data_IF_985982823585
#
_entry.id   IF_985982823585
#
_cell.length_a   1.000
_cell.length_b   1.000
_cell.length_c   1.000
_cell.angle_alpha   90.00
_cell.angle_beta   90.00
_cell.angle_gamma   90.00
#
_symmetry.space_group_name_H-M   'P 1'
#
loop_
_entity.id
_entity.type
_entity.pdbx_description
1 polymer ?
#
# COMPACT_ATOMS: atom_id res chain seq x y z
N UNK A 1 3.87 11.10 18.55
CA UNK A 1 4.74 10.10 18.38
C UNK A 1 3.72 8.49 18.58
N UNK A 2 2.97 8.35 20.04
CA UNK A 2 1.98 7.73 19.77
C UNK A 2 0.56 7.17 19.01
N UNK A 3 0.65 6.69 17.61
CA UNK A 3 -0.69 6.68 16.97
C UNK A 3 -0.40 5.32 15.63
N UNK A 4 -1.56 5.21 15.39
CA UNK A 4 -1.77 4.02 14.19
C UNK A 4 -0.92 2.46 15.18
N UNK A 5 -1.28 2.48 16.32
CA UNK A 5 -1.08 0.77 16.94
C UNK A 5 -0.92 -0.28 16.01
N UNK A 6 0.43 -0.86 15.99
CA UNK A 6 0.57 -1.80 15.17
C UNK A 6 -0.88 -3.37 15.61
N UNK A 7 -1.31 -3.51 16.88
CA UNK A 7 -2.04 -4.36 17.38
C UNK A 7 -3.78 -4.24 16.64
N UNK A 8 -3.82 -2.91 16.68
CA UNK A 8 -5.19 -2.21 15.89
C UNK A 8 -5.31 -2.45 14.56
N UNK A 9 -4.17 -2.54 13.96
CA UNK A 9 -4.25 -2.84 12.61
C UNK A 9 -4.57 -4.67 12.17
N UNK A 10 -3.41 -5.36 12.96
CA UNK A 10 -3.50 -6.63 12.79
C UNK A 10 -4.91 -7.20 13.31
N UNK A 11 -5.56 -6.59 14.13
CA UNK A 11 -6.68 -7.41 14.41
C UNK A 11 -8.03 -6.85 13.49
N UNK A 12 -7.71 -5.56 12.71
CA UNK A 12 -8.66 -4.88 12.36
C UNK A 12 -8.80 -5.65 9.94
N UNK A 13 -7.31 -6.39 10.17
CA UNK A 13 -7.30 -7.43 9.32
C UNK A 13 -7.74 -8.38 9.72
N UNK A 14 -8.20 -9.01 10.71
CA UNK A 14 -8.72 -10.50 11.35
C UNK A 14 -10.11 -10.09 10.87
N UNK A 15 -10.91 -9.13 11.30
CA UNK A 15 -12.04 -8.57 11.34
C UNK A 15 -12.50 -8.62 9.78
N UNK A 16 -11.55 -7.84 8.71
CA UNK A 16 -11.68 -7.51 7.21
C UNK A 16 -12.41 -9.15 6.54
N UNK A 17 -11.03 -9.82 7.29
CA UNK A 17 -10.88 -10.95 6.66
C UNK A 17 -12.58 -11.75 7.09
N UNK A 18 -12.50 -11.94 8.02
CA UNK A 18 -14.21 -12.20 8.40
C UNK A 18 -15.30 -11.60 7.71
N UNK A 19 -15.24 -10.48 7.72
CA UNK A 19 -16.16 -9.77 6.67
C UNK A 19 -16.43 -10.12 5.61
N UNK A 20 -15.42 -10.22 4.67
CA UNK A 20 -14.66 -10.94 3.27
C UNK A 20 -15.54 -12.20 2.94
N UNK A 21 -14.82 -13.24 4.56
CA UNK A 21 -15.69 -14.84 4.48
C UNK A 21 -17.44 -14.75 4.14
N UNK A 22 -18.05 -13.58 4.97
CA UNK A 22 -19.23 -13.50 4.71
C UNK A 22 -20.13 -13.16 3.68
N UNK A 23 -19.35 -11.65 3.27
CA UNK A 23 -19.80 -11.06 2.12
C UNK A 23 -18.59 -10.49 1.03
N UNK A 24 -18.27 -11.46 0.00
CA UNK A 24 -17.07 -11.17 -0.51
C UNK A 24 -17.13 -9.81 -1.30
N UNK A 25 -16.89 -8.48 -0.67
CA UNK A 25 -16.31 -7.56 -1.24
C UNK A 25 -15.03 -6.83 -1.60
N UNK A 26 -15.16 -6.60 -2.56
CA UNK A 26 -13.51 -5.66 -2.88
C UNK A 26 -13.31 -4.60 -2.16
N UNK A 27 -13.95 -3.84 -1.24
CA UNK A 27 -13.80 -3.06 -0.66
C UNK A 27 -12.99 -3.61 0.40
N UNK A 28 -13.43 -4.84 1.32
CA UNK A 28 -12.40 -5.28 2.11
C UNK A 28 -11.22 -5.88 1.69
N UNK A 29 -11.23 -6.36 0.68
CA UNK A 29 -9.95 -6.69 -0.29
C UNK A 29 -8.95 -5.30 -0.12
N UNK A 30 -9.32 -4.02 -0.72
CA UNK A 30 -8.71 -3.07 -0.74
C UNK A 30 -8.20 -2.07 0.88
N UNK A 31 -9.15 -2.67 1.26
CA UNK A 31 -8.59 -2.53 3.17
C UNK A 31 -7.33 -2.92 3.48
N UNK A 32 -7.64 -4.66 3.33
CA UNK A 32 -6.69 -5.44 3.52
C UNK A 32 -5.52 -5.52 2.75
N UNK A 33 -4.82 -5.18 1.51
CA UNK A 33 -4.20 -4.69 0.87
C UNK A 33 -3.44 -3.38 1.47
N UNK A 34 -4.34 -2.37 1.49
CA UNK A 34 -3.50 -1.00 1.90
C UNK A 34 -3.09 -1.35 3.53
N UNK A 35 -4.25 -2.14 4.50
CA UNK A 35 -3.06 -2.41 6.16
C UNK A 35 -2.61 -2.99 5.95
N UNK A 36 -2.06 -4.19 4.76
CA UNK A 36 -0.91 -5.32 4.78
C UNK A 36 0.20 -4.20 4.29
N UNK A 37 0.41 -3.86 3.03
CA UNK A 37 1.33 -3.37 2.46
C UNK A 37 2.00 -1.83 3.26
N UNK A 38 1.08 -0.88 4.06
CA UNK A 38 1.85 0.32 4.55
C UNK A 38 1.54 0.29 6.04
N UNK A 39 0.65 -1.06 6.71
CA UNK A 39 0.93 -0.76 8.32
C UNK A 39 1.58 -2.31 8.57
N UNK A 40 0.91 -3.37 8.45
CA UNK A 40 1.80 -4.54 8.60
C UNK A 40 3.04 -4.76 8.09
N UNK A 41 3.43 -4.78 7.05
CA UNK A 41 5.03 -4.90 6.21
C UNK A 41 5.78 -3.93 7.09
N UNK A 42 5.02 -2.67 7.27
CA UNK A 42 5.73 -1.40 7.64
C UNK A 42 6.39 -1.52 9.19
N UNK A 43 5.56 -2.41 9.48
CA UNK A 43 5.72 -2.82 11.15
C UNK A 43 6.93 -3.14 11.40
N UNK A 44 7.77 -4.41 10.92
CA UNK A 44 9.08 -5.23 10.94
C UNK A 44 10.13 -4.04 10.05
N UNK A 45 11.63 -4.38 11.55
CA UNK A 45 13.08 -4.16 11.19
C UNK A 45 13.32 -5.13 9.83
N UNK A 46 12.93 -4.87 8.44
CA UNK A 46 13.81 -5.45 7.45
C UNK A 46 15.03 -6.28 8.02
N UNK A 47 16.14 -6.19 8.66
CA UNK A 47 17.66 -6.42 8.97
C UNK A 47 17.43 -7.26 10.77
N UNK A 48 17.01 -6.84 11.63
CA UNK A 48 16.53 -7.05 12.85
C UNK A 48 15.55 -8.45 12.87
N UNK A 49 14.46 -7.75 12.23
CA UNK A 49 13.18 -8.45 12.42
C UNK A 49 12.26 -7.91 13.54
N UNK A 50 12.49 -7.22 14.49
CA UNK A 50 11.86 -6.71 15.33
C UNK A 50 10.94 -5.90 14.52
N UNK A 51 9.95 -5.38 15.92
CA UNK A 51 8.71 -5.03 15.82
C UNK A 51 8.55 -3.95 15.84
N UNK A 52 7.55 -2.76 15.36
CA UNK A 52 7.49 -1.42 16.07
C UNK A 52 5.81 -1.51 16.91
N UNK A 53 5.65 -0.61 18.02
CA UNK A 53 4.68 -0.35 18.35
C UNK A 53 3.55 0.59 17.81
N UNK A 54 4.42 1.50 17.61
CA UNK A 54 3.53 2.69 16.45
C UNK A 54 3.99 3.33 15.63
N UNK A 55 3.02 3.51 14.76
CA UNK A 55 3.71 4.37 13.05
C UNK A 55 3.38 5.36 13.30
N UNK A 56 3.98 6.43 13.71
CA UNK A 56 3.45 8.04 14.07
C UNK A 56 3.56 9.20 13.23
N UNK A 57 2.57 9.39 12.51
CA UNK A 57 2.37 10.28 11.58
C UNK A 57 3.05 11.78 11.03
N UNK A 58 3.64 12.21 12.04
CA UNK A 58 4.42 12.95 12.40
C UNK A 58 5.55 13.36 11.73
N UNK A 59 5.76 14.49 10.39
CA UNK A 59 7.26 14.64 10.00
C UNK A 59 8.22 14.81 10.57
N UNK A 60 9.15 14.19 10.09
CA UNK A 60 10.30 13.71 10.97
C UNK A 60 10.47 12.76 11.75
N UNK A 61 9.67 11.76 12.62
CA UNK A 61 9.64 10.89 12.89
C UNK A 61 10.51 9.62 12.45
N UNK A 62 10.81 8.64 13.21
CA UNK A 62 11.39 7.89 13.06
C UNK A 62 10.59 6.56 13.42
N UNK A 63 10.88 5.21 12.70
CA UNK A 63 10.20 3.94 13.57
C UNK A 63 11.09 3.36 14.46
N UNK A 64 10.66 2.88 15.94
CA UNK A 64 11.02 2.71 16.86
C UNK A 64 10.64 0.91 16.98
N UNK A 65 12.05 0.43 17.03
CA UNK A 65 11.65 -1.39 17.41
C UNK A 65 11.72 -2.27 18.53
N UNK A 66 11.13 -2.99 18.94
CA UNK A 66 11.23 -3.83 19.62
C UNK A 66 12.41 -4.51 19.96
N UNK A 67 13.06 -4.92 21.24
CA UNK A 67 14.33 -5.74 21.57
C UNK A 67 14.20 -7.42 21.54
N UNK A 68 14.96 -8.07 21.33
CA UNK A 68 14.36 -9.61 21.59
C UNK A 68 13.83 -10.33 22.61
N UNK A 69 14.49 -9.55 23.92
CA UNK A 69 14.21 -9.86 25.14
C UNK A 69 13.82 -9.15 26.39
N UNK A 70 13.84 -7.94 25.94
CA UNK A 70 13.51 -6.78 26.92
C UNK A 70 11.94 -6.20 26.80
N UNK A 71 11.67 -6.56 25.70
CA UNK A 71 10.19 -5.28 25.48
C UNK A 71 8.95 -6.41 24.99
N UNK A 72 7.93 -6.58 25.86
CA UNK A 72 7.42 -7.24 26.22
C UNK A 72 5.98 -6.58 26.21
N UNK A 73 5.82 -5.98 24.97
CA UNK A 73 4.58 -5.47 24.44
C UNK A 73 3.35 -6.25 24.19
N UNK A 74 2.19 -5.40 23.75
CA UNK A 74 1.03 -6.47 22.86
C UNK A 74 1.47 -6.31 21.53
N UNK A 75 1.93 -5.28 21.10
CA UNK A 75 2.84 -5.22 19.48
C UNK A 75 3.55 -6.31 18.74
N UNK A 76 4.76 -6.92 20.50
CA UNK A 76 5.71 -7.64 20.21
C UNK A 76 4.63 -9.21 19.80
N UNK A 77 3.90 -9.80 20.55
CA UNK A 77 3.01 -10.29 20.16
C UNK A 77 2.46 -10.49 18.90
N UNK A 78 1.37 -9.21 18.68
CA UNK A 78 1.34 -9.57 17.48
C UNK A 78 2.12 -9.35 15.96
N UNK A 79 3.31 -8.49 16.59
CA UNK A 79 4.24 -8.07 15.59
C UNK A 79 4.68 -9.87 15.05
N UNK A 80 5.02 -10.84 16.34
CA UNK A 80 5.30 -12.15 15.76
C UNK A 80 4.59 -12.68 14.82
N UNK A 81 2.91 -12.45 15.50
CA UNK A 81 2.22 -13.22 14.37
C UNK A 81 1.86 -12.73 12.91
N UNK A 82 2.09 -11.44 12.89
CA UNK A 82 1.70 -10.52 11.63
C UNK A 82 3.00 -11.12 10.50
N UNK A 83 4.41 -11.78 10.29
CA UNK A 83 4.69 -12.02 9.03
C UNK A 83 4.36 -13.65 8.80
N UNK A 84 3.85 -14.24 9.53
CA UNK A 84 3.78 -15.71 9.48
C UNK A 84 2.31 -16.29 8.34
N UNK A 85 1.50 -15.30 8.58
CA UNK A 85 0.32 -15.21 7.66
C UNK A 85 0.14 -14.59 6.07
N UNK A 86 1.16 -13.51 5.79
CA UNK A 86 0.30 -13.13 4.52
C UNK A 86 0.14 -14.37 3.24
N UNK A 87 0.02 -15.57 3.54
CA UNK A 87 -0.93 -16.15 2.27
C UNK A 87 -2.48 -16.52 2.90
N UNK A 88 -2.63 -15.97 4.11
CA UNK A 88 -4.08 -16.24 4.77
C UNK A 88 -4.98 -15.56 3.74
N UNK A 89 -5.24 -14.46 3.06
CA UNK A 89 -5.92 -13.67 2.64
C UNK A 89 -5.75 -13.65 0.83
N UNK A 90 -4.99 -13.89 0.53
CA UNK A 90 -4.66 -14.00 -1.32
C UNK A 90 -5.77 -14.27 -1.88
N UNK A 91 -6.61 -15.74 -1.68
CA UNK A 91 -7.40 -16.38 -2.20
C UNK A 91 -8.49 -16.78 -1.32
N UNK A 92 -9.47 -17.02 -1.72
CA UNK A 92 -10.95 -17.47 -1.39
C UNK A 92 -11.49 -18.12 -2.33
N UNK A 93 -12.14 -19.17 -2.23
CA UNK A 93 -13.29 -19.24 -2.84
C UNK A 93 -14.45 -19.76 -2.12
N UNK A 94 -15.16 -19.94 -3.18
CA UNK A 94 -16.60 -20.84 -2.95
C UNK A 94 -16.80 -22.27 -3.54
N UNK A 95 -17.70 -22.83 -4.00
CA UNK A 95 -17.94 -23.73 -4.73
C UNK A 95 -17.31 -24.07 -6.37
N UNK A 96 -17.96 -22.80 -6.68
CA UNK A 96 -17.71 -22.76 -8.32
C UNK A 96 -16.62 -21.15 -8.53
N UNK A 97 -16.41 -20.42 -7.55
CA UNK A 97 -15.53 -18.81 -8.04
C UNK A 97 -14.33 -19.03 -6.91
N UNK A 98 -12.96 -19.05 -7.85
CA UNK A 98 -12.01 -18.61 -6.94
C UNK A 98 -11.72 -17.06 -6.84
N UNK A 99 -11.53 -16.46 -5.67
CA UNK A 99 -10.92 -14.92 -5.36
C UNK A 99 -9.83 -15.22 -5.36
N UNK A 100 -9.29 -14.04 -6.39
CA UNK A 100 -7.89 -13.48 -6.58
C UNK A 100 -7.84 -11.90 -5.68
N UNK A 101 -7.67 -12.17 -4.05
CA UNK A 101 -7.85 -10.98 -3.51
C UNK A 101 -6.30 -9.92 -3.40
N UNK A 102 -5.51 -10.63 -3.07
CA UNK A 102 -3.78 -10.24 -3.13
C UNK A 102 -3.14 -10.50 -4.35
N UNK A 103 -2.11 -9.51 -4.89
CA UNK A 103 -0.96 -9.97 -5.80
C UNK A 103 0.47 -10.16 -5.49
N UNK A 104 0.63 -11.44 -4.89
CA UNK A 104 1.65 -11.92 -4.24
C UNK A 104 2.17 -13.48 -5.01
N UNK A 105 3.13 -13.26 -5.49
CA UNK A 105 3.94 -14.51 -5.74
C UNK A 105 3.76 -15.47 -5.13
N UNK A 106 2.47 -16.54 -5.93
CA UNK A 106 2.46 -17.62 -4.18
C UNK A 106 1.90 -18.75 -5.50
N UNK A 107 1.17 -19.79 -4.88
CA UNK A 107 0.50 -20.96 -5.67
C UNK A 107 -0.51 -21.43 -4.56
N UNK A 108 -1.81 -21.81 -5.55
CA UNK A 108 -3.19 -22.40 -4.44
C UNK A 108 -3.40 -23.26 -5.38
N UNK A 109 -3.67 -24.47 -4.22
CA UNK A 109 -3.95 -25.41 -4.52
C UNK A 109 -5.51 -25.88 -4.44
N UNK A 110 -6.32 -26.02 -5.36
CA UNK A 110 -8.14 -26.50 -5.04
C UNK A 110 -8.34 -27.25 -4.94
N UNK A 111 -8.41 -27.95 -4.24
CA UNK A 111 -8.27 -29.43 -3.78
C UNK A 111 -9.83 -30.04 -4.63
N UNK A 112 -10.76 -29.66 -4.11
CA UNK A 112 -12.09 -30.17 -4.87
C UNK A 112 -12.61 -29.99 -6.56
N UNK A 113 -11.63 -28.98 -6.72
CA UNK A 113 -11.56 -29.00 -8.39
C UNK A 113 -10.24 -29.33 -9.24
N UNK A 114 -9.58 -30.08 -7.98
CA UNK A 114 -8.20 -31.36 -8.83
C UNK A 114 -7.54 -29.52 -9.45
N UNK A 115 -7.51 -28.55 -9.15
CA UNK A 115 -6.70 -27.56 -9.90
C UNK A 115 -5.73 -26.80 -9.30
N UNK A 116 -4.86 -26.26 -9.62
CA UNK A 116 -3.30 -25.18 -9.18
C UNK A 116 -3.21 -24.28 -9.93
N UNK A 117 -3.76 -22.76 -9.22
CA UNK A 117 -3.29 -21.52 -9.78
C UNK A 117 -2.13 -21.06 -9.14
N UNK A 118 -1.12 -21.02 -10.20
CA UNK A 118 -0.16 -20.38 -9.54
C UNK A 118 0.42 -18.83 -9.89
N UNK A 119 0.63 -18.30 -9.30
CA UNK A 119 0.93 -15.95 -9.38
C UNK A 119 2.32 -16.00 -9.46
N UNK A 120 2.24 -15.45 -10.51
CA UNK A 120 3.71 -15.13 -10.79
C UNK A 120 3.70 -13.26 -10.94
N UNK A 121 4.52 -12.50 -10.31
CA UNK A 121 4.08 -11.10 -10.21
C UNK A 121 5.13 -10.88 -9.72
N UNK A 122 5.91 -9.48 -9.94
CA UNK A 122 7.09 -8.63 -9.36
C UNK A 122 5.72 -7.02 -8.71
N UNK A 123 4.77 -7.46 -8.72
CA UNK A 123 3.55 -6.65 -8.19
C UNK A 123 4.25 -6.23 -6.21
N UNK A 124 4.04 -4.97 -6.15
CA UNK A 124 4.05 -3.95 -6.84
C UNK A 124 4.96 -2.97 -7.26
N UNK A 125 6.12 -3.63 -7.71
CA UNK A 125 7.32 -2.79 -8.45
C UNK A 125 6.66 -3.04 -10.35
N UNK A 126 5.60 -4.18 -10.21
CA UNK A 126 4.90 -3.81 -11.62
C UNK A 126 3.88 -4.01 -11.70
N UNK A 127 2.64 -2.99 -12.47
CA UNK A 127 1.11 -3.34 -12.01
C UNK A 127 0.42 -4.64 -12.67
N UNK A 128 1.32 -5.47 -13.14
CA UNK A 128 1.19 -6.75 -13.74
C UNK A 128 0.61 -7.96 -13.17
N UNK A 129 0.03 -9.24 -12.70
CA UNK A 129 0.36 -10.31 -12.68
C UNK A 129 -0.47 -11.26 -13.41
N UNK A 130 0.45 -12.48 -13.25
CA UNK A 130 0.00 -13.81 -14.10
C UNK A 130 0.01 -14.76 -13.68
N UNK A 131 -1.59 -15.24 -13.91
CA UNK A 131 -2.10 -16.45 -13.59
C UNK A 131 -1.88 -17.76 -14.18
N UNK A 132 -1.66 -19.13 -13.87
CA UNK A 132 -1.42 -20.27 -14.76
C UNK A 132 -2.10 -21.56 -14.33
N UNK A 133 -2.99 -21.99 -14.89
CA UNK A 133 -3.34 -23.04 -14.55
C UNK A 133 -2.76 -24.67 -14.63
N UNK A 134 -2.74 -25.17 -13.83
CA UNK A 134 -2.28 -26.62 -13.56
C UNK A 134 -3.63 -27.36 -13.42
N UNK A 135 -4.25 -28.42 -13.89
CA UNK A 135 -5.55 -29.10 -14.43
C UNK A 135 -4.90 -30.24 -15.37
N UNK A 136 -5.74 -31.61 -13.72
CA UNK A 136 -5.84 -32.74 -14.45
C UNK A 136 -6.86 -32.62 -15.69
N UNK A 137 -8.27 -31.64 -15.72
CA UNK A 137 -8.62 -32.23 -17.16
C UNK A 137 -9.64 -30.69 -16.94
N UNK A 138 -10.05 -30.22 -18.27
CA UNK A 138 -10.95 -28.90 -18.29
C UNK A 138 -11.94 -28.97 -17.04
N UNK A 139 -11.93 -28.05 -16.46
CA UNK A 139 -12.63 -27.12 -15.49
C UNK A 139 -13.52 -26.10 -15.65
N UNK A 140 -14.79 -26.39 -14.98
CA UNK A 140 -15.82 -25.41 -15.89
C UNK A 140 -15.63 -24.35 -14.28
N UNK A 141 -15.84 -23.72 -14.01
CA UNK A 141 -15.46 -22.41 -12.58
C UNK A 141 -14.83 -21.07 -12.98
N UNK A 142 -15.10 -20.11 -12.35
CA UNK A 142 -15.23 -18.90 -11.98
C UNK A 142 -13.80 -18.01 -11.44
N UNK A 143 -13.04 -17.26 -12.60
CA UNK A 143 -12.15 -16.87 -11.82
C UNK A 143 -12.36 -15.33 -11.41
N UNK A 144 -12.47 -15.04 -10.16
CA UNK A 144 -12.90 -13.61 -9.66
C UNK A 144 -11.66 -12.73 -9.29
N UNK A 145 -11.12 -11.66 -10.42
CA UNK A 145 -9.79 -11.20 -10.47
C UNK A 145 -10.04 -9.46 -9.94
N UNK A 146 -9.66 -9.33 -8.34
CA UNK A 146 -9.98 -7.77 -8.39
C UNK A 146 -9.27 -7.13 -8.87
N UNK A 147 -10.35 -6.13 -9.27
CA UNK A 147 -9.97 -4.82 -9.19
C UNK A 147 -9.93 -3.58 -8.23
N UNK A 148 -8.67 -3.42 -8.00
CA UNK A 148 -8.66 -2.20 -6.76
C UNK A 148 -9.22 -0.70 -6.86
N UNK A 149 -9.89 -0.37 -6.30
CA UNK A 149 -9.98 0.91 -6.34
C UNK A 149 -9.06 1.81 -7.17
N UNK A 150 -8.16 1.84 -6.43
CA UNK A 150 -6.93 2.34 -6.43
C UNK A 150 -6.01 2.67 -8.18
N UNK A 151 -6.84 1.55 -9.05
CA UNK A 151 -6.64 1.25 -10.61
C UNK A 151 -8.08 1.95 -11.21
N UNK A 152 -7.09 2.94 -12.70
CA UNK A 152 -8.53 3.47 -13.35
C UNK A 152 -9.23 2.60 -14.28
N UNK A 153 -8.39 1.52 -14.28
CA UNK A 153 -8.60 0.30 -15.19
C UNK A 153 -8.10 -1.04 -14.82
N UNK A 154 -8.64 -2.00 -15.01
CA UNK A 154 -8.41 -3.43 -14.90
C UNK A 154 -8.29 -4.22 -16.35
N UNK A 155 -7.46 -4.95 -17.18
CA UNK A 155 -7.33 -5.30 -18.37
C UNK A 155 -6.96 -6.57 -18.05
N UNK A 156 -7.91 -7.89 -18.53
CA UNK A 156 -7.62 -9.24 -18.34
C UNK A 156 -7.43 -9.74 -19.54
N UNK A 157 -5.97 -10.80 -20.00
CA UNK A 157 -5.82 -11.29 -21.36
C UNK A 157 -6.33 -12.89 -20.96
N UNK A 158 -6.23 -13.83 -21.78
CA UNK A 158 -6.45 -14.61 -21.89
C UNK A 158 -5.89 -15.55 -22.50
N UNK A 159 -4.44 -16.12 -22.46
CA UNK A 159 -3.73 -16.70 -23.77
C UNK A 159 -3.07 -15.42 -24.19
N UNK A 160 -2.68 -14.19 -24.04
CA UNK A 160 -2.61 -13.48 -25.06
C UNK A 160 -3.89 -12.10 -25.49
N UNK A 161 -4.67 -12.92 -25.52
CA UNK A 161 -6.16 -12.57 -26.18
C UNK A 161 -6.67 -11.64 -24.42
N UNK A 162 -7.30 -10.25 -24.80
CA UNK A 162 -8.09 -9.51 -23.83
C UNK A 162 -9.57 -10.08 -23.74
N UNK A 163 -9.76 -10.65 -22.86
CA UNK A 163 -11.00 -11.32 -22.11
C UNK A 163 -11.90 -10.80 -21.64
N UNK A 164 -11.07 -9.27 -20.91
CA UNK A 164 -12.45 -8.63 -20.51
C UNK A 164 -11.18 -7.31 -19.97
N UNK A 165 -12.12 -6.04 -19.59
CA UNK A 165 -12.16 -4.65 -19.23
C UNK A 165 -12.37 -4.50 -18.54
N UNK A 166 -12.19 -3.54 -17.76
CA UNK A 166 -13.08 -2.83 -16.55
C UNK A 166 -12.64 -1.45 -16.16
N UNK A 167 -13.43 -0.62 -16.28
CA UNK A 167 -13.52 0.55 -15.64
C UNK A 167 -14.20 1.33 -14.65
N UNK A 168 -14.46 0.15 -13.69
CA UNK A 168 -15.27 0.42 -12.21
C UNK A 168 -14.30 -0.37 -11.39
N UNK A 169 -13.44 0.76 -10.65
CA UNK A 169 -12.65 0.43 -9.45
C UNK A 169 -13.65 0.25 -8.45
N UNK A 170 -13.02 -0.93 -7.41
CA UNK A 170 -13.43 -1.42 -6.00
C UNK A 170 -14.63 -2.62 -6.34
N UNK A 171 -13.89 -3.51 -7.48
CA UNK A 171 -14.81 -4.90 -7.97
C UNK A 171 -14.23 -5.97 -8.08
N UNK A 172 -15.14 -6.60 -8.40
CA UNK A 172 -14.37 -8.30 -9.10
C UNK A 172 -14.58 -8.29 -10.62
N UNK A 173 -13.70 -8.67 -11.42
CA UNK A 173 -13.80 -9.01 -13.00
C UNK A 173 -13.52 -10.54 -13.17
N UNK A 174 -15.19 -10.87 -13.20
CA UNK A 174 -15.56 -12.26 -13.34
C UNK A 174 -15.13 -12.61 -14.92
N UNK A 175 -14.17 -14.01 -14.61
CA UNK A 175 -14.30 -15.12 -15.70
C UNK A 175 -14.66 -16.20 -15.55
N UNK A 176 -15.87 -16.36 -16.09
CA UNK A 176 -16.60 -17.74 -16.08
C UNK A 176 -15.80 -18.62 -17.57
N UNK A 177 -15.34 -19.67 -17.69
CA UNK A 177 -14.99 -20.49 -18.26
C UNK A 177 -14.58 -21.95 -17.96
N UNK A 178 -14.73 -22.49 -18.68
CA UNK A 178 -14.05 -24.06 -18.75
C UNK A 178 -12.61 -23.89 -19.31
N UNK A 179 -11.49 -23.74 -18.08
CA UNK A 179 -10.27 -23.65 -17.89
C UNK A 179 -9.48 -24.72 -18.47
N UNK A 180 -8.34 -24.83 -19.28
CA UNK A 180 -7.58 -25.88 -19.73
C UNK A 180 -6.38 -25.77 -19.06
N UNK A 181 -5.54 -26.93 -18.73
CA UNK A 181 -4.43 -26.84 -18.14
C UNK A 181 -3.31 -26.31 -19.62
N UNK A 182 -2.25 -25.29 -18.53
CA UNK A 182 -1.86 -24.20 -19.08
C UNK A 182 -2.34 -22.74 -19.48
N UNK A 183 -3.76 -22.71 -19.43
CA UNK A 183 -4.09 -21.47 -19.61
C UNK A 183 -3.37 -20.57 -18.75
N UNK A 184 -3.25 -19.26 -19.50
CA UNK A 184 -2.74 -18.21 -18.92
C UNK A 184 -3.66 -17.55 -18.84
N UNK A 185 -4.15 -16.66 -17.57
CA UNK A 185 -4.69 -15.62 -17.31
C UNK A 185 -3.21 -14.06 -16.83
N UNK A 186 -3.39 -12.74 -17.43
CA UNK A 186 -2.82 -11.63 -16.71
C UNK A 186 -3.67 -10.65 -16.63
N UNK A 187 -3.53 -10.07 -15.54
CA UNK A 187 -4.67 -8.89 -15.02
C UNK A 187 -3.11 -7.48 -15.01
N UNK A 188 -3.49 -6.63 -16.05
CA UNK A 188 -2.96 -5.33 -15.78
C UNK A 188 -3.50 -4.54 -15.48
N UNK A 189 -3.49 -3.56 -14.73
CA UNK A 189 -3.68 -2.69 -13.61
C UNK A 189 -2.75 -1.39 -14.10
N UNK A 190 -3.94 -0.22 -13.36
CA UNK A 190 -2.92 0.97 -13.71
C UNK A 190 -2.67 1.68 -12.44
N UNK A 191 -1.14 1.71 -12.11
CA UNK A 191 -0.68 2.41 -10.81
C UNK A 191 -0.46 4.30 -11.19
N UNK A 192 -0.63 5.01 -10.57
CA UNK A 192 -0.51 6.89 -10.66
C UNK A 192 0.23 7.03 -9.31
N UNK A 193 0.69 7.92 -9.42
CA UNK A 193 0.73 8.88 -8.08
C UNK A 193 -0.54 9.59 -8.00
N UNK A 194 -1.15 9.78 -6.62
CA UNK A 194 -2.31 10.22 -6.15
C UNK A 194 -2.42 11.09 -4.77
N UNK A 195 -2.43 12.33 -5.10
CA UNK A 195 -2.73 13.20 -3.63
C UNK A 195 -4.14 12.57 -2.89
N UNK A 196 -3.57 12.17 -2.01
CA UNK A 196 -5.31 12.22 -1.07
C UNK A 196 -4.98 12.74 -0.08
N UNK A 197 -6.07 13.39 0.41
CA UNK A 197 -6.46 13.98 1.74
C UNK A 197 -7.73 13.63 2.28
N UNK A 198 -7.46 13.32 3.88
CA UNK A 198 -8.98 13.02 4.55
C UNK A 198 -9.85 14.37 4.58
N UNK A 199 -10.99 13.88 4.60
CA UNK A 199 -12.24 15.05 4.91
C UNK A 199 -12.12 16.05 5.96
N UNK A 200 -11.40 15.53 6.88
CA UNK A 200 -11.54 16.16 8.29
C UNK A 200 -9.71 16.92 8.52
N UNK A 201 -9.20 16.99 7.25
CA UNK A 201 -7.68 17.58 7.18
C UNK A 201 -7.44 17.61 5.81
N UNK A 202 -8.44 18.47 5.22
CA UNK A 202 -8.29 19.03 3.37
C UNK A 202 -6.78 19.33 3.16
N UNK A 203 -6.56 20.46 4.03
CA UNK A 203 -5.06 21.00 3.84
C UNK A 203 -3.58 19.70 3.96
N UNK A 204 -4.25 18.84 4.44
CA UNK A 204 -3.03 17.67 5.02
C UNK A 204 -3.10 16.31 3.66
N UNK A 205 -2.08 16.22 3.27
CA UNK A 205 -2.33 15.01 1.79
C UNK A 205 -1.01 13.99 2.35
N UNK A 206 -1.25 12.86 2.09
CA UNK A 206 -0.07 11.47 1.56
C UNK A 206 -0.33 11.03 0.12
N UNK A 207 0.81 10.92 -0.28
CA UNK A 207 0.92 10.84 -1.66
C UNK A 207 0.84 9.16 -1.70
N UNK A 208 0.30 8.35 -3.07
CA UNK A 208 0.29 7.23 -3.24
C UNK A 208 0.32 6.56 -4.55
N UNK A 209 1.04 5.32 -3.86
CA UNK A 209 1.48 5.30 -6.01
C UNK A 209 0.82 3.77 -6.05
N UNK A 210 -0.38 3.48 -6.58
CA UNK A 210 -1.32 1.95 -6.30
C UNK A 210 -1.79 2.21 -4.90
N UNK A 211 -1.75 0.59 -4.26
CA UNK A 211 -1.59 0.82 -2.65
C UNK A 211 -0.75 1.78 -1.90
N UNK A 212 0.54 1.92 -2.27
CA UNK A 212 1.23 2.56 -2.00
C UNK A 212 1.57 3.61 -0.94
N UNK A 213 1.47 3.63 0.15
CA UNK A 213 1.60 5.28 1.03
C UNK A 213 3.54 5.07 0.68
N UNK A 214 3.54 6.41 -0.40
CA UNK A 214 4.75 7.61 -0.42
C UNK A 214 5.20 7.48 1.22
N UNK A 215 6.33 7.86 1.47
CA UNK A 215 7.14 8.60 2.76
C UNK A 215 8.47 9.47 1.78
N UNK A 216 8.46 10.59 2.55
CA UNK A 216 9.41 11.54 1.80
C UNK A 216 11.18 10.54 3.44
N UNK A 217 12.03 10.49 2.78
CA UNK A 217 12.96 9.52 3.26
C UNK A 217 14.21 10.58 3.34
N UNK A 218 14.24 11.07 4.57
CA UNK A 218 15.18 11.97 5.12
C UNK A 218 16.67 11.66 5.48
N UNK A 219 16.58 10.10 5.71
CA UNK A 219 18.17 9.96 6.05
C UNK A 219 17.97 9.65 7.78
N UNK A 220 19.27 9.86 8.39
CA UNK A 220 19.94 9.44 9.46
C UNK A 220 20.13 10.23 10.16
N UNK A 221 20.46 11.70 9.53
CA UNK A 221 20.95 12.98 10.08
C UNK A 221 20.46 13.47 11.37
N UNK A 222 21.22 13.29 12.63
CA UNK A 222 20.66 13.49 13.89
C UNK A 222 20.85 12.20 14.54
N UNK A 223 20.65 11.28 13.82
CA UNK A 223 20.18 9.39 14.46
C UNK A 223 21.62 9.14 15.10
N UNK A 224 21.90 8.74 16.24
CA UNK A 224 22.73 7.71 16.65
C UNK A 224 22.37 6.26 16.70
N UNK A 225 23.15 5.60 16.11
CA UNK A 225 23.18 4.05 16.26
C UNK A 225 22.21 4.13 17.34
N UNK A 226 21.45 2.73 16.70
CA UNK A 226 20.19 2.32 18.06
C UNK A 226 19.38 3.46 18.83
N UNK A 227 19.53 4.37 18.02
CA UNK A 227 18.55 5.69 18.75
C UNK A 227 16.84 5.20 18.33
N UNK A 228 16.68 4.35 17.73
CA UNK A 228 15.52 3.43 17.25
C UNK A 228 15.29 2.03 17.87
N UNK A 229 16.11 1.71 18.59
CA UNK A 229 15.54 0.69 20.01
C UNK A 229 14.75 1.16 20.96
N UNK A 230 14.13 1.01 21.21
CA UNK A 230 13.19 1.51 22.59
C UNK A 230 12.36 0.13 23.13
N UNK A 231 12.31 -0.25 24.67
CA UNK A 231 12.55 -1.31 25.76
C UNK A 231 10.47 -0.24 26.12
N UNK A 232 10.92 0.58 26.67
CA UNK A 232 9.45 0.85 27.60
C UNK A 232 8.54 1.79 26.27
N UNK A 233 7.41 1.46 25.53
CA UNK A 233 6.50 1.85 24.99
C UNK A 233 6.11 3.19 25.60
N UNK A 234 5.74 3.44 26.80
CA UNK A 234 5.61 4.89 27.47
C UNK A 234 6.31 5.72 27.18
N UNK A 235 7.71 5.74 26.09
CA UNK A 235 8.97 6.82 26.28
C UNK A 235 9.14 7.19 24.60
N UNK A 236 7.98 6.33 24.18
CA UNK A 236 8.02 6.68 22.46
C UNK A 236 8.40 8.38 21.60
N UNK A 237 7.02 8.81 22.98
CA UNK A 237 7.45 10.53 22.77
C UNK A 237 8.86 11.23 22.86
N UNK A 238 9.56 10.63 23.61
CA UNK A 238 10.52 10.94 23.99
C UNK A 238 11.57 10.35 22.82
N UNK A 239 11.69 9.87 22.72
CA UNK A 239 12.92 9.27 21.22
C UNK A 239 12.69 9.52 19.96
N UNK A 240 11.36 10.44 19.91
CA UNK A 240 10.91 11.59 18.51
C UNK A 240 10.40 12.29 18.97
N UNK A 241 11.03 13.03 20.00
CA UNK A 241 10.60 14.71 20.48
C UNK A 241 11.69 15.95 19.89
N UNK A 242 12.50 15.02 19.17
CA UNK A 242 13.50 16.31 18.61
C UNK A 242 12.53 17.20 17.71
N UNK A 243 13.21 18.14 17.45
CA UNK A 243 12.40 19.15 16.42
C UNK A 243 12.39 19.16 15.28
N UNK A 244 11.64 18.64 14.27
CA UNK A 244 11.56 18.59 12.79
C UNK A 244 10.66 19.40 11.79
N UNK A 245 11.39 20.67 11.21
CA UNK A 245 10.60 21.49 10.12
C UNK A 245 10.84 20.67 8.90
N UNK A 246 9.36 20.38 8.25
CA UNK A 246 9.31 19.67 7.12
C UNK A 246 9.13 21.18 6.28
N UNK A 247 10.03 20.07 5.03
CA UNK A 247 10.39 21.68 3.86
C UNK A 247 8.98 21.29 3.37
N UNK A 248 8.20 23.06 2.73
CA UNK A 248 7.23 23.36 2.02
C UNK A 248 7.07 22.11 0.49
N UNK A 249 6.39 21.60 0.28
CA UNK A 249 5.90 21.28 -1.11
C UNK A 249 6.35 22.12 -2.32
N UNK A 250 6.51 21.44 -3.37
CA UNK A 250 6.33 21.81 -4.58
C UNK A 250 4.77 20.78 -5.23
N UNK A 251 4.30 21.31 -6.08
CA UNK A 251 3.01 20.19 -6.38
C UNK A 251 3.42 19.08 -7.33
N UNK A 252 4.50 18.68 -7.73
CA UNK A 252 4.79 17.88 -8.36
C UNK A 252 5.56 16.97 -7.99
N UNK A 253 5.16 15.76 -7.91
CA UNK A 253 6.18 14.28 -7.44
C UNK A 253 6.19 13.66 -8.99
N UNK A 254 7.45 13.61 -9.20
CA UNK A 254 8.01 12.92 -10.35
C UNK A 254 8.88 11.26 -10.18
N UNK A 255 9.18 10.56 -11.07
CA UNK A 255 9.41 8.98 -11.19
C UNK A 255 11.00 9.52 -10.64
N UNK A 256 11.82 8.72 -9.87
CA UNK A 256 13.09 8.97 -9.43
C UNK A 256 13.88 7.54 -10.65
N UNK A 257 15.29 7.32 -10.13
CA UNK A 257 15.52 6.67 -10.98
C UNK A 257 15.70 4.81 -10.30
N UNK A 258 15.09 4.57 -9.53
CA UNK A 258 14.93 2.95 -9.27
C UNK A 258 13.23 2.94 -9.10
N UNK A 259 12.89 1.66 -9.61
CA UNK A 259 11.88 1.01 -8.85
C UNK A 259 11.15 1.71 -7.90
N UNK A 260 9.88 2.35 -8.00
CA UNK A 260 9.04 2.53 -6.66
C UNK A 260 9.58 3.48 -5.95
N UNK A 261 10.68 4.48 -6.56
CA UNK A 261 11.59 5.42 -6.25
C UNK A 261 10.89 7.23 -6.87
N UNK A 262 10.68 8.05 -6.17
CA UNK A 262 10.28 9.13 -6.68
C UNK A 262 11.13 10.38 -6.10
N UNK A 263 11.06 11.38 -6.59
CA UNK A 263 11.22 12.62 -6.17
C UNK A 263 10.11 13.84 -5.99
N UNK A 264 10.30 15.06 -5.19
CA UNK A 264 9.22 15.19 -4.79
C UNK A 264 10.40 16.61 -5.19
N UNK A 265 10.07 17.78 -5.68
CA UNK A 265 10.79 19.17 -5.78
C UNK A 265 10.19 20.08 -4.36
N UNK A 266 11.18 20.90 -4.20
CA UNK A 266 11.23 21.55 -2.63
C UNK A 266 11.64 22.69 -2.88
N UNK A 267 11.26 24.17 -3.34
CA UNK A 267 11.53 25.21 -3.49
C UNK A 267 12.62 25.62 -2.47
N UNK A 268 13.99 25.88 -2.83
CA UNK A 268 14.94 26.52 -2.50
C UNK A 268 15.86 25.45 -1.98
N UNK A 269 15.47 23.95 -1.69
CA UNK A 269 16.69 22.82 -1.16
C UNK A 269 16.21 21.72 -1.80
N UNK A 270 17.49 20.65 -1.77
CA UNK A 270 17.80 19.17 -2.76
C UNK A 270 16.00 18.59 -3.02
N UNK A 271 15.95 18.17 -4.13
CA UNK A 271 14.71 17.36 -3.61
C UNK A 271 14.62 15.90 -2.54
N UNK A 272 13.24 16.09 -2.44
CA UNK A 272 13.25 15.13 -1.09
C UNK A 272 12.92 13.34 -2.27
N UNK A 273 13.90 12.56 -1.06
CA UNK A 273 13.31 11.25 -2.19
C UNK A 273 12.32 10.57 -1.89
N UNK A 274 10.83 10.30 -2.49
CA UNK A 274 9.76 9.60 -1.98
C UNK A 274 10.15 8.16 -1.87
N UNK A 275 9.64 6.94 -1.28
CA UNK A 275 9.78 5.62 -1.55
C UNK A 275 8.43 5.10 -0.62
N UNK A 276 7.97 4.00 -0.77
CA UNK A 276 6.96 3.02 -0.44
C UNK A 276 7.10 2.93 1.35
N UNK A 277 6.31 3.58 2.30
CA UNK A 277 6.40 3.72 3.41
C UNK A 277 6.89 2.08 4.27
N UNK A 278 6.78 1.09 3.53
CA UNK A 278 6.89 -0.20 4.53
C UNK A 278 9.02 0.05 4.00
N UNK A 279 9.14 0.81 2.83
CA UNK A 279 11.04 0.26 2.42
C UNK A 279 12.06 1.67 3.62
N UNK A 280 11.22 2.40 4.22
CA UNK A 280 12.15 3.14 5.02
C UNK A 280 12.19 2.43 6.37
N UNK A 281 13.40 2.39 6.77
CA UNK A 281 14.03 1.86 8.17
C UNK A 281 14.73 2.82 8.47
N UNK A 282 15.35 2.89 9.64
CA UNK A 282 16.72 3.54 10.54
C UNK A 282 16.72 5.03 9.90
N UNK A 283 15.64 5.83 9.70
CA UNK A 283 15.58 7.01 8.86
C UNK A 283 14.56 7.18 9.38
N UNK A 284 14.56 8.79 9.26
CA UNK A 284 13.55 10.25 9.35
C UNK A 284 12.52 10.14 8.04
N UNK A 285 11.29 10.25 8.71
CA UNK A 285 10.28 10.13 7.20
C UNK A 285 9.16 11.30 7.42
N UNK A 286 8.35 11.16 6.27
CA UNK A 286 7.16 12.01 6.58
C UNK A 286 5.98 11.29 5.57
N UNK A 287 4.98 10.99 6.10
CA UNK A 287 4.37 10.37 5.15
C UNK A 287 3.10 11.40 4.33
N UNK A 288 2.69 12.48 5.67
CA UNK A 288 1.57 13.38 5.51
C UNK A 288 2.20 15.07 4.97
N UNK A 289 1.69 15.36 4.71
CA UNK A 289 1.99 16.92 4.27
C UNK A 289 1.33 18.17 4.26
N UNK A 290 1.64 18.99 4.65
CA UNK A 290 1.18 20.23 4.42
C UNK A 290 0.82 21.08 3.14
N UNK A 291 -0.55 20.82 2.20
CA UNK A 291 -0.21 21.88 1.00
C UNK A 291 -0.79 23.11 1.52
N UNK A 292 0.74 24.09 0.83
CA UNK A 292 0.53 25.48 0.52
C UNK A 292 -1.19 26.05 0.35
N UNK A 293 -2.36 26.38 1.06
CA UNK A 293 -3.06 27.01 0.21
C UNK A 293 -2.78 27.55 -0.83
N UNK A 294 -3.81 27.75 -2.00
CA UNK A 294 -3.34 28.58 -3.25
C UNK A 294 -3.90 30.16 -2.67
N UNK A 295 -2.70 30.78 -2.80
CA UNK A 295 -3.41 31.92 -2.52
C UNK A 295 -4.51 32.36 -3.10
N UNK A 296 -5.35 33.37 -1.89
CA UNK A 296 -6.44 33.65 -2.25
C UNK A 296 -6.24 34.83 -3.22
N UNK A 297 -6.93 34.83 -4.71
CA UNK A 297 -7.02 35.96 -5.64
C UNK A 297 -6.99 37.72 -4.36
N UNK A 298 -5.75 37.82 -4.46
CA UNK A 298 -5.41 39.30 -3.95
C UNK A 298 -6.94 39.82 -4.66
N UNK A 299 -7.87 40.81 -3.91
CA UNK A 299 -8.88 41.44 -4.57
C UNK A 299 -7.90 42.62 -5.20
N UNK A 300 -7.90 42.94 -6.35
CA UNK A 300 -7.53 43.78 -7.26
C UNK A 300 -6.53 43.64 -8.71
N UNK A 301 -6.74 42.25 -9.36
CA UNK A 301 -5.91 41.85 -10.54
C UNK A 301 -7.29 41.12 -11.45
N UNK A 302 -8.29 41.49 -11.36
CA UNK A 302 -9.66 41.54 -12.30
C UNK A 302 -10.03 43.03 -12.50
N UNK A 303 -9.24 43.08 -13.19
CA UNK A 303 -9.55 44.76 -14.85
C UNK A 303 -8.42 44.47 -15.60
N UNK A 304 -8.81 44.66 -16.60
CA UNK A 304 -8.18 45.01 -18.06
C UNK A 304 -7.84 43.71 -19.11
N UNK A 305 -8.42 43.27 -19.53
CA UNK A 305 -8.51 42.90 -21.11
C UNK A 305 -9.75 42.15 -21.66
N UNK A 306 -10.82 43.28 -21.91
CA UNK A 306 -11.60 43.29 -22.67
C UNK A 306 -12.34 44.84 -23.25
N UNK A 307 -11.40 45.31 -24.04
CA UNK A 307 -11.71 46.24 -25.04
C UNK A 307 -10.77 46.75 -25.94
N UNK A 308 -10.57 46.18 -27.03
CA UNK A 308 -10.06 46.89 -27.90
C UNK A 308 -10.24 45.68 -29.27
N UNK A 309 -11.81 46.20 -29.66
CA UNK A 309 -12.39 45.44 -30.67
C UNK A 309 -13.22 47.07 -31.39
N UNK A 310 -12.80 47.77 -31.94
CA UNK A 310 -13.51 48.60 -32.83
C UNK A 310 -12.47 48.84 -33.91
#
# INVERSE_FOLDING_TARGET
AKGSETCCQHNMLKLTRALFLHDPQAGYADYYERTLYNGILASQDPESGMATYFQGARPGYMKLYHTPENSFWCCTGTGMENHVKYRDSIYFHDDDALYVNLFVPSSVTWTAKRAVLTQVTRFPDAPTTTLRWTLARPTALTLKLRHPHWSRTAVVLVNGVEAARSGDPGSYVDLARTWRNGDVVELRLAMAVVAESAPAAPDIVAFTYGPLVLAGAFGTDGLAPGADIVVNERKYGAYNAAPFTPPTLAAAVRAGAAPLEFTMATPGHPPIRLIPYHRVAHERYATYWTIGTPAAPQPGEVQAKASAAG
#
